data_IF_708063080666
#
_entry.id   IF_708063080666
#
_cell.length_a   1.000
_cell.length_b   1.000
_cell.length_c   1.000
_cell.angle_alpha   90.00
_cell.angle_beta   90.00
_cell.angle_gamma   90.00
#
_symmetry.space_group_name_H-M   'P 1'
#
loop_
_entity.id
_entity.type
_entity.pdbx_description
1 polymer ?
#
# COMPACT_ATOMS: atom_id res chain seq x y z
N UNK A 1 -21.47 19.86 13.35
CA UNK A 1 -19.79 19.83 13.35
C UNK A 1 -19.28 20.48 13.31
N UNK A 2 -17.80 21.10 14.30
CA UNK A 2 -16.92 21.84 14.70
C UNK A 2 -16.16 22.37 13.58
N UNK A 3 -15.82 23.44 13.65
CA UNK A 3 -14.61 24.08 12.50
C UNK A 3 -13.16 23.26 12.68
N UNK A 4 -13.07 23.29 13.38
CA UNK A 4 -11.74 22.51 14.11
C UNK A 4 -11.69 20.57 13.58
N UNK A 5 -13.12 19.84 13.60
CA UNK A 5 -13.62 18.46 12.79
C UNK A 5 -12.86 18.85 11.67
N UNK A 6 -13.64 19.76 10.50
CA UNK A 6 -14.06 20.17 8.98
C UNK A 6 -12.29 20.34 8.68
N UNK A 7 -11.65 20.86 9.63
CA UNK A 7 -10.36 21.30 9.64
C UNK A 7 -9.02 19.99 9.32
N UNK A 8 -9.28 19.02 10.14
CA UNK A 8 -8.54 18.11 10.35
C UNK A 8 -8.78 16.69 9.57
N UNK A 9 -10.41 16.98 9.11
CA UNK A 9 -10.30 15.88 8.40
C UNK A 9 -10.30 16.31 6.79
N UNK A 10 -9.97 17.44 6.46
CA UNK A 10 -9.37 18.22 5.27
C UNK A 10 -7.98 17.93 4.96
N UNK A 11 -7.34 18.12 6.35
CA UNK A 11 -5.83 17.56 6.12
C UNK A 11 -5.49 16.36 5.73
N UNK A 12 -6.46 15.01 6.40
CA UNK A 12 -5.87 14.23 6.26
C UNK A 12 -6.12 13.57 4.48
N UNK A 13 -7.26 14.21 4.21
CA UNK A 13 -8.16 14.01 2.55
C UNK A 13 -6.80 14.56 1.71
N UNK A 14 -6.05 15.94 2.13
CA UNK A 14 -5.31 16.32 1.30
C UNK A 14 -3.98 15.54 1.33
N UNK A 15 -3.82 14.74 2.61
CA UNK A 15 -2.45 14.37 3.04
C UNK A 15 -2.61 12.51 1.90
N UNK A 16 -3.84 12.04 2.22
CA UNK A 16 -3.73 10.49 0.78
C UNK A 16 -3.69 11.26 -0.73
N UNK A 17 -4.34 12.18 -0.73
CA UNK A 17 -4.40 12.49 -2.14
C UNK A 17 -3.15 12.78 -2.90
N UNK A 18 -2.16 13.35 -2.18
CA UNK A 18 -1.21 13.48 -2.32
C UNK A 18 -0.06 12.44 -2.14
N UNK A 19 -0.16 11.41 -0.81
CA UNK A 19 0.21 10.53 -1.51
C UNK A 19 -0.16 9.34 -2.28
N UNK A 20 -1.09 9.25 -2.97
CA UNK A 20 -1.37 8.43 -4.51
C UNK A 20 -0.71 9.50 -5.40
N UNK A 21 -0.93 10.62 -5.68
CA UNK A 21 -0.01 11.40 -6.53
C UNK A 21 1.76 10.86 -6.73
N UNK A 22 2.11 11.15 -5.47
CA UNK A 22 3.30 10.71 -5.02
C UNK A 22 3.84 8.71 -5.83
N UNK A 23 2.95 8.31 -5.46
CA UNK A 23 3.16 6.84 -5.59
C UNK A 23 3.00 6.79 -7.74
N UNK A 24 2.35 7.67 -7.74
CA UNK A 24 2.34 7.75 -9.28
C UNK A 24 3.57 8.35 -10.02
N UNK A 25 3.94 9.18 -9.58
CA UNK A 25 5.15 10.16 -9.76
C UNK A 25 6.53 8.75 -9.40
N UNK A 26 6.44 7.90 -8.84
CA UNK A 26 7.35 7.28 -8.74
C UNK A 26 8.38 7.53 -7.05
N UNK A 27 7.69 8.77 -6.22
CA UNK A 27 8.09 9.26 -5.36
C UNK A 27 7.84 8.48 -4.25
N UNK A 28 8.38 7.17 -4.07
CA UNK A 28 7.74 5.78 -2.94
C UNK A 28 8.14 6.54 -1.49
N UNK A 29 9.11 7.04 -1.41
CA UNK A 29 9.47 7.35 0.06
C UNK A 29 8.54 8.56 0.57
N UNK A 30 8.43 9.51 -0.17
CA UNK A 30 7.50 10.74 0.29
C UNK A 30 5.75 9.92 0.18
N UNK A 31 5.48 8.86 -0.71
CA UNK A 31 4.19 8.39 -0.90
C UNK A 31 4.14 7.69 0.54
N UNK A 32 5.28 6.95 1.10
CA UNK A 32 5.05 5.99 2.47
C UNK A 32 4.78 6.89 3.35
N UNK A 33 5.85 8.07 3.78
CA UNK A 33 5.87 9.03 5.07
C UNK A 33 4.17 9.63 5.04
N UNK A 34 3.68 9.95 3.28
CA UNK A 34 2.14 10.68 3.54
C UNK A 34 1.34 9.46 4.00
N UNK A 35 1.09 8.02 3.35
CA UNK A 35 0.10 6.93 3.44
C UNK A 35 0.26 6.23 4.79
N UNK A 36 1.28 6.23 5.30
CA UNK A 36 1.78 4.92 6.36
C UNK A 36 1.25 5.05 7.50
N UNK A 37 1.36 6.33 8.06
CA UNK A 37 0.66 7.02 9.06
C UNK A 37 -1.09 6.67 9.48
N UNK A 38 -1.79 6.84 8.23
CA UNK A 38 -2.91 7.14 8.13
C UNK A 38 -3.62 5.30 8.72
N UNK A 39 -2.68 4.45 7.69
CA UNK A 39 -3.30 2.85 7.56
C UNK A 39 -4.44 2.77 9.08
N UNK A 40 -3.50 2.67 10.41
CA UNK A 40 -4.25 2.66 11.86
C UNK A 40 -5.67 3.62 11.88
N UNK A 41 -5.63 4.20 11.44
CA UNK A 41 -6.68 5.53 11.38
C UNK A 41 -7.71 5.28 10.53
N UNK A 42 -7.51 4.18 9.18
CA UNK A 42 -8.56 4.02 8.66
C UNK A 42 -9.13 2.40 8.56
N UNK A 43 -8.41 1.73 9.61
CA UNK A 43 -8.26 0.38 10.02
C UNK A 43 -9.17 0.15 11.13
N UNK A 44 -10.93 0.18 10.58
CA UNK A 44 -12.13 0.22 11.16
C UNK A 44 -11.78 -1.54 10.59
N UNK A 45 -12.10 -2.40 12.09
CA UNK A 45 -11.82 -4.03 11.55
C UNK A 45 -13.04 -4.42 10.76
N UNK A 46 -14.18 -3.43 10.47
CA UNK A 46 -14.75 -4.18 9.62
C UNK A 46 -15.32 -3.99 8.42
N UNK A 47 -14.27 -2.62 7.98
CA UNK A 47 -14.32 -2.21 6.65
C UNK A 47 -12.90 -1.04 6.25
N UNK A 48 -11.65 -1.80 6.30
CA UNK A 48 -10.72 -1.25 6.03
C UNK A 48 -10.70 -0.38 4.81
N UNK A 49 -9.95 0.89 4.37
CA UNK A 49 -10.13 1.38 3.22
C UNK A 49 -8.84 0.20 2.48
N UNK A 50 -9.14 -0.59 1.42
CA UNK A 50 -8.89 -1.44 0.47
C UNK A 50 -7.56 -0.69 -0.33
N UNK A 51 -8.24 0.82 -0.74
CA UNK A 51 -7.41 1.62 -1.60
C UNK A 51 -6.15 2.03 -1.23
N UNK A 52 -6.43 2.80 -0.01
CA UNK A 52 -5.39 3.06 0.90
C UNK A 52 -4.33 1.95 1.33
N UNK A 53 -4.75 0.81 1.61
CA UNK A 53 -3.86 -0.52 1.65
C UNK A 53 -2.62 -0.34 0.65
N UNK A 54 -3.83 -0.83 -0.78
CA UNK A 54 -2.74 -1.04 -1.90
C UNK A 54 -1.60 -0.04 -2.20
N UNK A 55 -2.06 1.36 -2.76
CA UNK A 55 -1.51 2.62 -2.59
C UNK A 55 -0.23 2.33 -1.60
N UNK A 56 -0.57 1.96 -0.11
CA UNK A 56 0.63 1.76 1.11
C UNK A 56 1.31 0.83 0.49
N UNK A 57 0.77 -0.42 0.44
CA UNK A 57 1.91 -1.47 0.04
C UNK A 57 2.46 -1.22 -1.54
N UNK A 58 2.46 -0.35 -2.55
CA UNK A 58 3.05 -0.49 -3.72
C UNK A 58 4.05 0.83 -3.34
N UNK A 59 3.90 1.99 -2.50
CA UNK A 59 4.78 2.52 -1.55
C UNK A 59 5.84 2.01 -0.84
N UNK A 60 5.28 1.04 -0.18
CA UNK A 60 6.59 0.19 1.37
C UNK A 60 7.58 -0.67 -0.22
N UNK A 61 7.04 -1.50 -0.87
CA UNK A 61 7.86 -2.04 -2.10
C UNK A 61 8.64 -1.40 -2.64
N UNK A 62 8.34 -0.05 -3.28
CA UNK A 62 9.16 1.07 -4.12
C UNK A 62 9.92 1.64 -3.29
N UNK A 63 9.66 1.46 -2.24
CA UNK A 63 10.89 2.28 -1.33
C UNK A 63 11.63 1.18 -0.59
N UNK A 64 11.65 -0.02 -1.14
CA UNK A 64 12.30 -1.27 -0.39
C UNK A 64 12.27 -1.51 0.67
N UNK A 65 10.67 -1.36 1.37
CA UNK A 65 10.63 -1.87 2.78
C UNK A 65 9.58 -2.99 2.36
N UNK A 66 10.20 -3.59 2.58
CA UNK A 66 9.89 -5.26 1.87
C UNK A 66 9.08 -5.81 3.13
N UNK A 67 10.03 -5.50 4.52
CA UNK A 67 8.95 -6.23 5.68
C UNK A 67 7.55 -5.74 5.89
N UNK A 68 7.30 -4.04 5.50
CA UNK A 68 6.08 -3.63 5.89
C UNK A 68 5.12 -4.02 4.56
N UNK A 69 5.69 -4.37 3.39
CA UNK A 69 4.80 -4.76 2.08
C UNK A 69 3.87 -5.86 2.60
N UNK A 70 4.90 -6.70 3.13
CA UNK A 70 4.81 -8.56 3.04
C UNK A 70 3.52 -8.31 4.33
N UNK A 71 3.81 -7.29 5.63
CA UNK A 71 2.82 -7.45 6.43
C UNK A 71 1.37 -6.64 5.65
N UNK A 72 1.37 -5.73 4.97
CA UNK A 72 0.04 -4.89 4.63
C UNK A 72 -0.35 -5.64 2.86
N UNK A 73 0.34 -6.92 2.63
CA UNK A 73 -0.22 -7.53 1.43
C UNK A 73 -0.92 -9.12 2.54
N UNK A 74 0.05 -9.95 3.21
CA UNK A 74 -0.95 -10.31 4.09
C UNK A 74 -2.30 -9.46 4.59
N UNK A 75 -2.12 -8.57 5.36
CA UNK A 75 -4.01 -8.08 5.68
C UNK A 75 -4.73 -7.59 4.43
N UNK A 76 -4.20 -7.22 3.52
CA UNK A 76 -5.50 -6.79 2.44
C UNK A 76 -6.21 -8.16 1.55
N UNK A 77 -5.04 -9.18 1.88
CA UNK A 77 -5.72 -10.42 1.30
C UNK A 77 -7.30 -11.09 2.38
N UNK A 78 -7.47 -10.20 3.22
CA UNK A 78 -8.51 -10.91 4.05
C UNK A 78 -9.93 -9.81 3.88
N UNK A 79 -9.80 -8.97 2.44
CA UNK A 79 -10.83 -8.07 2.21
C UNK A 79 -11.19 -8.63 0.77
N UNK A 80 -12.19 -8.51 0.38
CA UNK A 80 -12.66 -8.31 -1.22
C UNK A 80 -13.07 -7.30 -1.51
N UNK A 81 -12.18 -6.50 -2.64
CA UNK A 81 -12.46 -5.18 -3.38
C UNK A 81 -13.93 -5.41 -4.19
N UNK A 82 -14.41 -4.21 -3.85
CA UNK A 82 -16.06 -3.88 -4.11
C UNK A 82 -16.39 -3.54 -5.04
N UNK A 83 -15.56 -2.97 -5.37
CA UNK A 83 -15.10 -1.70 -6.82
C UNK A 83 -14.28 -2.12 -7.71
N UNK A 84 -14.15 -1.98 -9.30
CA UNK A 84 -13.52 -2.34 -10.33
C UNK A 84 -12.37 -1.60 -9.95
N UNK A 85 -11.93 -0.73 -9.42
CA UNK A 85 -10.56 0.33 -9.20
C UNK A 85 -10.33 -0.52 -8.32
N UNK A 86 -10.73 -0.39 -7.37
CA UNK A 86 -9.68 -1.81 -6.19
C UNK A 86 -9.57 -2.52 -6.24
N UNK A 87 -10.26 -3.71 -7.26
CA UNK A 87 -9.48 -5.20 -8.11
C UNK A 87 -8.37 -4.90 -9.00
N UNK A 88 -8.32 -3.86 -9.43
CA UNK A 88 -7.19 -3.40 -10.79
C UNK A 88 -6.22 -3.22 -9.58
N UNK A 89 -6.41 -2.17 -8.89
CA UNK A 89 -5.54 -1.93 -7.25
C UNK A 89 -4.72 -3.32 -6.94
N UNK A 90 -5.79 -4.01 -6.51
CA UNK A 90 -5.51 -5.65 -5.88
C UNK A 90 -4.54 -6.49 -6.71
N UNK A 91 -5.01 -6.31 -7.60
CA UNK A 91 -4.36 -6.98 -8.73
C UNK A 91 -2.64 -6.92 -9.47
N UNK A 92 -2.55 -5.25 -9.01
CA UNK A 92 -1.44 -4.41 -9.22
C UNK A 92 -0.36 -5.16 -8.06
N UNK A 93 -0.46 -5.32 -6.94
CA UNK A 93 0.04 -5.76 -5.69
C UNK A 93 0.12 -6.87 -5.90
N UNK A 94 -0.87 -7.68 -6.35
CA UNK A 94 -0.86 -9.09 -6.14
C UNK A 94 0.51 -9.52 -7.29
N UNK A 95 0.47 -8.73 -8.29
CA UNK A 95 1.50 -9.03 -9.68
C UNK A 95 3.06 -8.49 -8.79
N UNK A 96 3.18 -7.65 -8.22
CA UNK A 96 4.46 -7.09 -7.52
C UNK A 96 4.65 -8.30 -6.37
N UNK A 97 3.92 -8.64 -5.40
CA UNK A 97 4.13 -9.89 -5.07
C UNK A 97 4.86 -10.64 -5.62
N UNK A 98 4.10 -12.04 -6.79
CA UNK A 98 4.77 -12.39 -7.58
C UNK A 98 5.98 -11.79 -8.22
N UNK A 99 6.10 -11.06 -8.49
CA UNK A 99 7.50 -10.56 -8.99
C UNK A 99 8.35 -10.71 -7.96
N UNK A 100 8.77 -10.22 -6.87
CA UNK A 100 8.92 -10.16 -5.34
C UNK A 100 9.73 -11.79 -5.40
N UNK A 101 8.82 -12.65 -4.87
CA UNK A 101 8.61 -13.86 -4.92
C UNK A 101 9.66 -14.90 -6.12
N UNK A 102 9.43 -14.54 -6.70
CA UNK A 102 10.20 -14.68 -8.18
C UNK A 102 11.80 -14.32 -8.43
N UNK A 103 12.22 -13.00 -8.11
CA UNK A 103 13.19 -12.11 -7.36
C UNK A 103 14.27 -13.35 -6.57
N UNK A 104 13.58 -13.52 -5.51
CA UNK A 104 13.17 -13.91 -4.20
C UNK A 104 14.48 -15.70 -4.65
N UNK A 105 13.08 -16.55 -5.35
CA UNK A 105 13.57 -17.70 -5.91
C UNK A 105 14.48 -17.76 -7.06
N UNK A 106 14.87 -17.23 -7.49
CA UNK A 106 16.26 -17.07 -8.88
C UNK A 106 17.32 -17.17 -8.11
N UNK A 107 17.59 -15.95 -6.58
CA UNK A 107 18.67 -15.80 -6.25
C UNK A 107 19.06 -17.03 -5.67
N UNK A 108 17.82 -18.42 -5.19
CA UNK A 108 18.07 -19.45 -4.73
C UNK A 108 19.01 -20.52 -5.47
N UNK A 109 17.97 -20.47 -6.11
CA UNK A 109 18.79 -21.60 -7.53
C UNK A 109 19.98 -21.04 -7.92
N UNK A 110 20.29 -19.89 -7.88
CA UNK A 110 21.56 -19.88 -8.50
C UNK A 110 23.02 -19.93 -7.74
N UNK A 111 22.34 -20.47 -6.17
CA UNK A 111 24.07 -20.73 -5.58
C UNK A 111 23.92 -22.16 -5.44
N UNK A 112 23.30 -23.03 -5.76
CA UNK A 112 23.69 -24.85 -5.67
C UNK A 112 24.55 -25.10 -7.26
N UNK A 113 25.35 -24.46 -7.82
CA UNK A 113 25.81 -24.65 -8.93
C UNK A 113 27.22 -24.59 -8.63
N UNK A 114 27.92 -25.02 -7.78
CA UNK A 114 29.01 -24.82 -7.55
C UNK A 114 30.08 -25.98 -6.36
#
# INVERSE_FOLDING_TARGET
>A
MSDQQSKAVKKMADRIVKGYEAVHSKNYQEAKELLEPLVPLFHQEEKPNVTLLCYTSIAQLGSKDIDSFLQTYEELKNYTPSKKGEKDLVKRVDEMFEELMHAINLDSDSNESH
#
